data_IF_248404108899
#
_entry.id   IF_248404108899
#
_cell.length_a   1.000
_cell.length_b   1.000
_cell.length_c   1.000
_cell.angle_alpha   90.00
_cell.angle_beta   90.00
_cell.angle_gamma   90.00
#
_symmetry.space_group_name_H-M   'P 1'
#
loop_
_entity.id
_entity.type
_entity.pdbx_description
1 polymer ?
#
# COMPACT_ATOMS: atom_id res chain seq x y z
N UNK A 1 -0.16 1.89 32.74
CA UNK A 1 -0.68 1.65 31.48
C UNK A 1 -1.57 0.29 31.52
N UNK A 2 -2.77 -0.01 31.62
CA UNK A 2 -3.52 -1.06 32.10
C UNK A 2 -3.86 -1.46 30.40
N UNK A 3 -3.24 -2.52 29.54
CA UNK A 3 -3.83 -3.11 28.43
C UNK A 3 -5.01 -3.48 29.12
N UNK A 4 -6.16 -3.12 28.16
CA UNK A 4 -7.30 -3.66 27.76
C UNK A 4 -7.31 -5.28 27.28
N UNK A 5 -7.47 -6.22 27.56
CA UNK A 5 -7.61 -7.39 26.56
C UNK A 5 -8.44 -7.21 25.69
N UNK A 6 -8.40 -7.42 24.79
CA UNK A 6 -10.03 -7.08 23.49
C UNK A 6 -9.54 -6.07 22.59
N UNK A 7 -8.81 -5.42 23.12
CA UNK A 7 -8.56 -3.92 22.15
C UNK A 7 -7.00 -4.45 21.16
N UNK A 8 -6.14 -5.38 21.53
CA UNK A 8 -5.34 -5.67 20.55
C UNK A 8 -5.79 -6.40 18.86
N UNK A 9 -6.69 -6.17 19.02
CA UNK A 9 -7.64 -7.09 18.05
C UNK A 9 -7.89 -6.22 17.04
N UNK A 10 -8.50 -4.94 17.75
CA UNK A 10 -9.59 -3.86 16.77
C UNK A 10 -8.00 -2.82 16.03
N UNK A 11 -6.82 -2.88 17.14
CA UNK A 11 -5.81 -1.52 16.29
C UNK A 11 -5.09 -2.88 15.56
N UNK A 12 -5.11 -4.25 15.31
CA UNK A 12 -4.64 -4.87 14.16
C UNK A 12 -5.40 -5.02 13.21
N UNK A 13 -6.86 -5.30 13.13
CA UNK A 13 -8.17 -5.10 12.66
C UNK A 13 -7.72 -3.99 11.48
N UNK A 14 -7.75 -2.39 12.24
CA UNK A 14 -7.24 -1.55 11.38
C UNK A 14 -6.15 -1.22 10.33
N UNK A 15 -5.14 -1.34 11.41
CA UNK A 15 -3.89 -1.62 10.49
C UNK A 15 -3.96 -2.40 9.18
N UNK A 16 -4.61 -3.43 9.44
CA UNK A 16 -4.60 -3.98 8.01
C UNK A 16 -5.33 -4.01 7.45
N UNK A 17 -7.17 -3.59 7.76
CA UNK A 17 -7.71 -2.28 6.64
C UNK A 17 -7.04 -1.10 6.35
N UNK A 18 -5.98 -0.12 6.43
CA UNK A 18 -5.49 0.77 6.12
C UNK A 18 -4.56 0.60 5.36
N UNK A 19 -3.50 -0.47 5.67
CA UNK A 19 -2.95 -1.34 5.07
C UNK A 19 -3.44 -1.67 3.25
N UNK A 20 -4.54 -1.93 2.97
CA UNK A 20 -5.56 -3.20 2.33
C UNK A 20 -6.04 -1.76 1.41
N UNK A 21 -6.11 -0.43 2.21
CA UNK A 21 -6.37 0.83 1.44
C UNK A 21 -5.20 1.25 0.66
N UNK A 22 -4.21 1.16 1.62
CA UNK A 22 -3.03 2.04 0.79
C UNK A 22 -2.48 1.13 -0.06
N UNK A 23 -2.54 0.23 -0.43
CA UNK A 23 -2.20 -1.06 -1.41
C UNK A 23 -3.31 -0.97 -2.64
N UNK A 24 -5.12 -0.67 -2.52
CA UNK A 24 -5.65 -0.05 -3.45
C UNK A 24 -5.20 1.03 -4.38
N UNK A 25 -4.68 2.07 -3.38
CA UNK A 25 -4.27 3.48 -3.63
C UNK A 25 -3.18 3.51 -4.63
N UNK A 26 -2.19 2.54 -4.17
CA UNK A 26 -0.95 2.27 -5.14
C UNK A 26 -1.09 1.40 -6.36
N UNK A 27 -2.13 0.47 -6.13
CA UNK A 27 -2.61 0.36 -7.72
C UNK A 27 -3.46 0.81 -8.86
N UNK A 28 -4.25 2.30 -8.03
CA UNK A 28 -4.28 2.95 -9.04
C UNK A 28 -3.70 3.67 -9.35
N UNK A 29 -2.75 4.28 -8.99
CA UNK A 29 -1.65 4.79 -9.25
C UNK A 29 -1.10 4.18 -10.11
N UNK A 30 -0.32 3.32 -10.42
CA UNK A 30 0.23 2.29 -11.26
C UNK A 30 -0.64 2.49 -12.32
N UNK A 31 -1.99 2.03 -12.75
CA UNK A 31 -2.85 1.62 -13.83
C UNK A 31 -2.55 2.99 -14.32
N UNK A 32 -3.24 3.96 -13.55
CA UNK A 32 -2.73 5.74 -14.38
C UNK A 32 -1.24 5.55 -15.40
N UNK A 33 -0.37 5.51 -14.29
CA UNK A 33 0.87 5.60 -14.90
C UNK A 33 1.14 4.82 -16.03
N UNK A 34 0.58 3.50 -16.05
CA UNK A 34 0.71 2.83 -17.29
C UNK A 34 -0.28 2.98 -18.57
N UNK A 35 -0.96 3.73 -18.33
CA UNK A 35 -2.16 4.39 -19.53
C UNK A 35 -1.25 5.78 -19.89
N UNK A 36 -0.37 5.96 -19.59
CA UNK A 36 0.53 7.46 -20.25
C UNK A 36 2.00 6.99 -21.05
N UNK A 37 2.34 7.34 -21.73
CA UNK A 37 3.44 7.33 -22.82
C UNK A 37 5.00 7.21 -22.09
N UNK A 38 4.93 5.76 -22.06
CA UNK A 38 6.24 5.23 -21.17
C UNK A 38 7.24 5.97 -21.47
N UNK A 39 7.50 6.81 -20.40
CA UNK A 39 9.10 7.22 -20.36
C UNK A 39 9.76 6.77 -18.97
N UNK A 40 11.18 6.79 -19.51
CA UNK A 40 12.16 6.27 -18.35
C UNK A 40 11.96 6.74 -16.75
N UNK A 41 11.25 7.81 -16.81
CA UNK A 41 10.54 8.26 -15.04
C UNK A 41 9.65 7.77 -14.81
N UNK A 42 8.38 6.96 -15.44
CA UNK A 42 7.32 6.67 -15.43
C UNK A 42 7.44 5.33 -14.92
N UNK A 43 8.58 4.51 -15.74
CA UNK A 43 8.67 3.12 -15.94
C UNK A 43 9.33 3.15 -13.95
N UNK A 44 10.55 3.85 -13.70
CA UNK A 44 11.31 3.91 -12.29
C UNK A 44 10.23 4.42 -11.05
N UNK A 45 8.84 4.70 -11.34
CA UNK A 45 7.99 5.74 -10.57
C UNK A 45 7.04 4.09 -10.48
N UNK A 46 6.63 3.69 -11.33
CA UNK A 46 5.93 2.09 -11.41
C UNK A 46 6.89 1.37 -10.18
N UNK A 47 8.16 0.86 -10.59
CA UNK A 47 9.17 0.22 -10.40
C UNK A 47 8.90 0.18 -8.45
N UNK A 48 9.11 1.50 -8.30
CA UNK A 48 9.55 2.17 -7.02
C UNK A 48 7.93 1.86 -6.09
N UNK A 49 6.77 1.79 -6.64
CA UNK A 49 5.24 1.56 -6.10
C UNK A 49 5.34 0.08 -6.22
N UNK A 50 5.82 -1.04 -6.73
CA UNK A 50 5.90 -2.37 -6.97
C UNK A 50 6.67 -2.63 -5.21
N UNK A 51 7.80 -1.74 -5.35
CA UNK A 51 8.48 -2.36 -4.46
C UNK A 51 7.88 -1.97 -3.01
N UNK A 52 7.36 -0.67 -2.71
CA UNK A 52 6.66 -0.56 -1.68
C UNK A 52 5.30 -1.61 -1.16
N UNK A 53 4.82 -2.27 -2.38
CA UNK A 53 3.73 -2.59 -2.36
C UNK A 53 4.28 -4.30 -1.62
N UNK A 54 5.60 -4.38 -1.67
CA UNK A 54 6.47 -5.65 -0.74
C UNK A 54 6.83 -5.48 0.13
N UNK A 55 7.10 -4.30 0.74
CA UNK A 55 7.28 -3.72 1.67
C UNK A 55 6.42 -4.01 3.18
N UNK A 56 5.06 -3.19 2.14
CA UNK A 56 3.65 -3.48 3.22
C UNK A 56 2.97 -5.12 3.37
N UNK A 57 4.16 -5.87 2.78
CA UNK A 57 3.66 -7.73 3.60
C UNK A 57 2.78 -7.47 2.46
N UNK A 58 2.76 -7.78 1.01
CA UNK A 58 2.32 -8.28 0.36
C UNK A 58 3.22 -9.13 -0.95
#
# INVERSE_FOLDING_TARGET
MVKLKGFENIELEKEEMMNIGSIARINQVISILEGLEPTKEITECIGLLEEVKKIEGW
#
